data_IF_265440616366
#
_entry.id   IF_265440616366
#
_cell.length_a   1.000
_cell.length_b   1.000
_cell.length_c   1.000
_cell.angle_alpha   90.00
_cell.angle_beta   90.00
_cell.angle_gamma   90.00
#
_symmetry.space_group_name_H-M   'P 1'
#
loop_
_entity.id
_entity.type
_entity.pdbx_description
1 polymer ?
#
# COMPACT_ATOMS: atom_id res chain seq x y z
N UNK A 1 21.22 30.02 -27.63
CA UNK A 1 20.03 29.86 -27.65
C UNK A 1 19.85 27.89 -27.56
N UNK A 2 20.37 26.94 -28.21
CA UNK A 2 20.61 26.04 -28.45
C UNK A 2 20.41 25.47 -26.74
N UNK A 3 21.31 25.90 -25.86
CA UNK A 3 21.10 25.17 -24.19
C UNK A 3 19.86 25.16 -23.37
N UNK A 4 19.03 26.62 -23.70
CA UNK A 4 18.12 26.57 -23.19
C UNK A 4 16.80 25.46 -24.15
N UNK A 5 16.70 25.28 -25.03
CA UNK A 5 16.17 24.75 -25.87
C UNK A 5 16.19 23.23 -25.10
N UNK A 6 16.96 22.60 -25.01
CA UNK A 6 17.33 21.13 -24.56
C UNK A 6 17.01 20.71 -22.94
N UNK A 7 16.95 22.10 -22.31
CA UNK A 7 16.38 22.04 -20.82
C UNK A 7 14.99 21.82 -20.78
N UNK A 8 14.42 22.70 -21.87
CA UNK A 8 13.24 22.52 -21.80
C UNK A 8 12.22 21.17 -22.42
N UNK A 9 12.70 21.19 -23.54
CA UNK A 9 12.22 19.26 -23.80
C UNK A 9 12.92 18.38 -23.04
N UNK A 10 13.98 17.87 -22.09
CA UNK A 10 13.87 17.29 -21.02
C UNK A 10 13.03 17.35 -20.06
N UNK A 11 12.65 18.59 -19.64
CA UNK A 11 11.91 18.78 -18.88
C UNK A 11 10.22 18.67 -19.44
N UNK A 12 10.12 18.68 -20.78
CA UNK A 12 8.54 18.24 -20.97
C UNK A 12 8.54 16.96 -21.32
N UNK A 13 9.59 16.05 -21.50
CA UNK A 13 9.64 14.59 -21.65
C UNK A 13 9.86 14.03 -19.72
N UNK A 14 9.88 14.36 -18.83
CA UNK A 14 9.80 14.08 -17.48
C UNK A 14 8.58 14.15 -17.42
N UNK A 15 7.89 15.57 -17.32
CA UNK A 15 6.50 15.90 -16.61
C UNK A 15 5.48 14.75 -16.69
N UNK A 16 5.52 13.71 -18.06
CA UNK A 16 4.44 12.54 -18.20
C UNK A 16 4.84 11.80 -17.24
N UNK A 17 6.07 10.97 -17.42
CA UNK A 17 6.56 10.30 -16.15
C UNK A 17 6.05 10.01 -15.02
N UNK A 18 6.37 11.94 -14.67
CA UNK A 18 6.19 12.25 -13.08
C UNK A 18 4.12 11.94 -12.97
N UNK A 19 3.45 12.62 -13.69
CA UNK A 19 2.06 12.00 -13.48
C UNK A 19 1.52 10.99 -13.03
N UNK A 20 2.20 9.62 -14.19
CA UNK A 20 1.97 8.38 -13.79
C UNK A 20 2.42 7.53 -12.66
N UNK A 21 2.79 8.49 -11.78
CA UNK A 21 3.07 8.23 -10.61
C UNK A 21 2.02 8.65 -9.32
N UNK A 22 1.19 9.86 -9.33
CA UNK A 22 0.69 9.85 -9.04
C UNK A 22 -0.96 9.68 -9.12
N UNK A 23 -0.93 9.39 -10.19
CA UNK A 23 -2.71 8.45 -10.39
C UNK A 23 -2.71 6.95 -10.39
N UNK A 24 -3.59 6.29 -9.94
CA UNK A 24 -3.76 4.81 -9.95
C UNK A 24 -5.03 4.64 -9.88
N UNK A 25 -5.40 3.97 -10.97
CA UNK A 25 -7.01 4.30 -11.70
C UNK A 25 -7.46 2.40 -10.82
N UNK A 26 -6.49 1.82 -10.64
CA UNK A 26 -6.82 0.65 -9.70
C UNK A 26 -7.11 1.03 -8.24
N UNK A 27 -6.52 2.22 -7.39
CA UNK A 27 -6.83 2.88 -5.65
C UNK A 27 -8.14 3.54 -6.24
N UNK A 28 -8.06 4.17 -6.89
CA UNK A 28 -9.63 5.10 -7.74
C UNK A 28 -10.57 3.90 -7.56
N UNK A 29 -10.78 3.08 -8.34
CA UNK A 29 -11.48 1.76 -8.26
C UNK A 29 -11.93 0.90 -6.89
N UNK A 30 -11.11 0.79 -6.15
CA UNK A 30 -11.03 0.59 -4.42
C UNK A 30 -11.63 1.87 -3.63
N UNK A 31 -11.31 2.70 -3.84
CA UNK A 31 -12.01 3.88 -3.14
C UNK A 31 -13.67 3.93 -3.97
N UNK A 32 -13.68 3.93 -4.67
CA UNK A 32 -15.56 4.02 -5.57
C UNK A 32 -16.08 2.32 -4.78
N UNK A 33 -15.13 1.35 -4.76
CA UNK A 33 -16.15 0.20 -4.42
C UNK A 33 -16.32 0.45 -2.60
N UNK A 34 -15.70 1.14 -2.11
CA UNK A 34 -15.63 1.80 -0.16
C UNK A 34 -16.60 2.64 -0.50
N UNK A 35 -16.68 3.90 -1.15
CA UNK A 35 -17.42 4.50 -1.06
C UNK A 35 -19.43 4.20 -1.39
N UNK A 36 -19.59 3.19 -2.32
CA UNK A 36 -20.43 2.63 -2.56
C UNK A 36 -21.21 1.62 -1.15
N UNK A 37 -20.04 0.82 -0.81
CA UNK A 37 -20.68 -0.03 0.41
C UNK A 37 -20.79 0.71 1.60
N UNK A 38 -19.85 1.95 2.21
CA UNK A 38 -20.21 2.73 3.14
C UNK A 38 -21.45 4.08 2.94
N UNK A 39 -22.04 3.86 1.83
CA UNK A 39 -22.27 5.33 1.45
C UNK A 39 -21.82 6.76 1.52
N UNK A 40 -20.22 6.69 2.02
CA UNK A 40 -19.29 7.89 2.08
C UNK A 40 -18.99 8.16 0.57
N UNK A 41 -18.45 9.31 1.14
CA UNK A 41 -17.67 10.35 -0.13
C UNK A 41 -16.26 10.42 0.02
N UNK A 42 -14.94 10.62 -0.63
CA UNK A 42 -14.02 10.85 -0.30
C UNK A 42 -12.93 11.46 -1.52
N UNK A 43 -12.67 12.21 -1.34
CA UNK A 43 -12.14 13.03 -2.13
C UNK A 43 -10.48 12.96 -1.93
N UNK A 44 -9.60 12.75 -3.01
CA UNK A 44 -8.15 12.29 -3.34
C UNK A 44 -7.07 13.55 -2.48
N UNK A 45 -6.73 13.24 -1.35
CA UNK A 45 -5.41 14.59 -1.15
C UNK A 45 -4.20 14.06 -1.94
N UNK A 46 -3.82 12.76 -1.84
CA UNK A 46 -2.67 12.01 -2.23
C UNK A 46 -2.42 10.41 -2.92
N UNK A 47 -2.25 9.97 -4.29
CA UNK A 47 -1.56 8.91 -4.55
C UNK A 47 -0.61 8.63 -5.05
N UNK A 48 0.25 7.92 -4.02
CA UNK A 48 1.88 7.35 -4.70
C UNK A 48 1.83 6.19 -5.67
N UNK A 49 2.56 5.62 -6.46
CA UNK A 49 2.78 4.87 -7.04
C UNK A 49 4.40 4.21 -6.96
N UNK A 50 4.72 3.55 -6.01
CA UNK A 50 6.56 3.36 -6.23
C UNK A 50 6.66 1.55 -6.45
N UNK A 51 7.10 1.68 -8.07
CA UNK A 51 7.21 0.33 -8.75
C UNK A 51 8.41 -0.37 -8.62
N UNK A 52 8.77 -1.11 -8.97
CA UNK A 52 9.62 -2.31 -8.98
C UNK A 52 11.27 -1.51 -9.57
N UNK A 53 11.07 -0.94 -9.94
CA UNK A 53 12.72 -0.16 -10.31
C UNK A 53 13.07 0.69 -9.12
N UNK A 54 12.25 1.12 -8.21
CA UNK A 54 12.91 1.95 -7.31
C UNK A 54 12.87 0.70 -6.27
N UNK A 55 12.51 -0.03 -6.01
CA UNK A 55 12.66 -0.83 -4.63
C UNK A 55 14.20 -1.90 -5.28
N UNK A 56 14.17 -2.13 -6.52
CA UNK A 56 15.81 -2.67 -6.64
C UNK A 56 16.68 -1.54 -6.60
N UNK A 57 16.39 -0.46 -6.53
CA UNK A 57 17.79 0.68 -6.35
C UNK A 57 17.93 0.99 -4.99
N UNK A 58 16.78 0.70 -3.85
CA UNK A 58 16.74 0.78 -2.64
C UNK A 58 17.30 -0.55 -2.13
N UNK A 59 17.12 -1.38 -2.03
CA UNK A 59 17.68 -2.84 -1.98
C UNK A 59 19.14 -2.80 -2.26
N UNK A 60 19.30 -2.49 -3.50
CA UNK A 60 21.00 -2.35 -4.14
C UNK A 60 21.69 -1.37 -2.84
N UNK A 61 21.36 -0.23 -2.94
CA UNK A 61 21.92 0.85 -1.99
C UNK A 61 21.78 0.03 -0.30
N UNK A 62 21.25 0.16 -0.06
CA UNK A 62 21.08 -0.79 1.48
C UNK A 62 22.29 -1.92 1.64
N UNK A 63 21.90 -2.32 0.68
CA UNK A 63 23.01 -4.03 1.03
C UNK A 63 24.36 -3.63 0.68
N UNK A 64 24.50 -2.59 0.20
CA UNK A 64 26.27 -1.90 0.46
C UNK A 64 26.23 -1.01 1.80
N UNK A 65 25.37 -0.54 2.88
CA UNK A 65 25.41 -0.15 3.45
C UNK A 65 25.94 -0.62 5.33
N UNK A 66 27.14 -1.02 5.32
CA UNK A 66 27.28 -1.65 6.81
C UNK A 66 26.78 -1.66 7.84
N UNK A 67 25.33 -1.99 7.75
CA UNK A 67 24.47 -1.60 8.62
C UNK A 67 23.41 -2.81 9.04
N UNK A 68 23.28 -3.16 10.40
CA UNK A 68 22.15 -4.22 10.61
C UNK A 68 20.53 -3.63 9.61
N UNK A 69 20.44 -2.41 10.62
CA UNK A 69 18.63 -2.46 9.79
C UNK A 69 18.62 -1.97 8.43
N UNK A 70 19.79 -1.48 7.86
CA UNK A 70 19.45 -1.37 6.37
C UNK A 70 19.54 -2.65 5.90
N UNK A 71 20.85 -3.57 6.42
CA UNK A 71 20.26 -4.69 5.49
C UNK A 71 18.96 -5.83 6.21
N UNK A 72 18.91 -5.58 6.80
CA UNK A 72 17.19 -6.32 7.47
C UNK A 72 16.18 -5.15 6.37
N UNK A 73 16.09 -3.79 5.96
CA UNK A 73 15.02 -3.33 5.04
C UNK A 73 15.02 -3.52 3.86
N UNK A 74 16.36 -4.29 3.51
CA UNK A 74 17.02 -4.46 2.35
C UNK A 74 16.48 -6.04 2.15
N UNK A 75 16.31 -6.64 2.88
CA UNK A 75 15.27 -8.37 2.72
C UNK A 75 13.97 -7.93 2.72
N UNK A 76 13.68 -6.99 3.54
CA UNK A 76 11.69 -6.49 3.49
C UNK A 76 11.39 -5.85 1.85
N UNK A 77 12.62 -5.19 1.63
CA UNK A 77 12.50 -4.61 0.31
C UNK A 77 12.06 -5.29 -0.97
N UNK A 78 12.88 -6.42 -1.02
CA UNK A 78 13.40 -7.02 -2.29
C UNK A 78 12.15 -8.03 -2.63
N UNK A 79 11.20 -8.28 -1.14
CA UNK A 79 9.95 -9.01 -1.72
C UNK A 79 8.87 -8.45 -2.19
N UNK A 80 9.18 -7.00 -2.46
CA UNK A 80 7.44 -5.49 -2.65
C UNK A 80 8.25 -5.32 -4.12
N UNK A 81 7.37 -6.20 -4.89
CA UNK A 81 7.50 -5.74 -6.62
C UNK A 81 6.64 -3.83 -6.48
N UNK A 82 5.40 -4.25 -5.66
CA UNK A 82 4.95 -2.64 -5.91
C UNK A 82 4.14 -2.55 -4.59
N UNK A 83 4.16 -0.52 -4.76
CA UNK A 83 3.47 -0.65 -3.88
C UNK A 83 2.55 0.39 -4.21
N UNK A 84 1.23 0.88 -3.69
CA UNK A 84 0.57 1.86 -4.16
C UNK A 84 -0.27 2.92 -3.19
N UNK A 85 -0.10 3.82 -2.62
CA UNK A 85 -0.78 4.59 -1.61
C UNK A 85 -1.55 5.30 -1.92
N UNK A 86 -2.98 5.12 -1.51
CA UNK A 86 -3.98 6.52 -1.89
C UNK A 86 -4.23 7.18 -0.18
N UNK A 87 -4.42 7.96 -0.18
CA UNK A 87 -4.86 9.21 0.91
C UNK A 87 -6.17 10.04 0.74
N UNK A 88 -6.94 10.01 1.33
CA UNK A 88 -8.13 10.62 1.08
C UNK A 88 -9.06 11.41 1.78
N UNK A 89 -9.50 12.50 1.75
CA UNK A 89 -10.27 13.18 3.15
C UNK A 89 -11.55 12.99 3.04
N UNK A 90 -12.47 12.38 3.98
CA UNK A 90 -13.48 12.21 4.05
C UNK A 90 -14.98 12.99 3.66
N UNK A 91 -15.45 13.09 2.65
CA UNK A 91 -15.85 14.89 2.74
C UNK A 91 -17.68 13.94 2.87
N UNK A 92 -17.91 12.65 3.09
CA UNK A 92 -19.15 12.48 3.63
C UNK A 92 -18.95 11.04 4.39
N UNK A 93 -19.48 11.07 5.50
CA UNK A 93 -19.06 10.73 6.65
C UNK A 93 -19.54 8.96 6.24
N UNK A 94 -19.40 7.68 6.54
CA UNK A 94 -19.91 6.40 6.58
C UNK A 94 -21.74 6.40 6.96
N UNK A 95 -22.24 5.93 6.36
CA UNK A 95 -24.21 5.36 6.65
C UNK A 95 -23.97 4.13 7.06
N UNK A 96 -22.75 3.13 6.84
CA UNK A 96 -22.53 1.79 7.43
C UNK A 96 -21.07 2.08 8.32
N UNK A 97 -20.97 1.05 9.32
CA UNK A 97 -19.90 1.10 9.80
C UNK A 97 -19.18 -0.23 9.31
N UNK A 98 -19.54 -0.56 8.56
CA UNK A 98 -18.92 -2.69 8.06
C UNK A 98 -18.41 -2.65 6.48
N UNK A 99 -17.22 -2.93 6.45
CA UNK A 99 -17.03 -3.35 5.51
C UNK A 99 -16.94 -4.71 4.88
N UNK A 100 -17.92 -4.88 4.44
CA UNK A 100 -18.13 -6.45 3.78
C UNK A 100 -17.86 -6.69 2.55
N UNK A 101 -16.59 -7.00 2.33
CA UNK A 101 -15.91 -7.14 0.84
C UNK A 101 -16.06 -8.28 0.73
N UNK A 102 -17.02 -9.39 0.95
CA UNK A 102 -17.78 -10.51 0.69
C UNK A 102 -18.49 -10.24 -0.23
N UNK A 103 -19.43 -9.14 -0.20
CA UNK A 103 -21.12 -8.56 -1.23
C UNK A 103 -19.98 -7.68 -2.00
N UNK A 104 -19.04 -7.31 -2.39
CA UNK A 104 -18.96 -6.95 -3.76
C UNK A 104 -17.73 -7.94 -4.29
N UNK A 105 -18.29 -7.43 -5.97
CA UNK A 105 -18.49 -8.43 -6.55
C UNK A 105 -17.09 -8.55 -7.07
N UNK A 106 -16.20 -7.44 -7.18
CA UNK A 106 -15.04 -7.39 -7.65
C UNK A 106 -13.93 -8.18 -6.57
N UNK A 107 -14.14 -7.66 -5.06
CA UNK A 107 -13.39 -8.34 -3.87
C UNK A 107 -13.61 -9.71 -3.81
N UNK A 108 -15.23 -10.31 -3.63
CA UNK A 108 -15.38 -11.82 -4.27
C UNK A 108 -14.41 -12.63 -5.23
N UNK A 109 -14.94 -12.29 -6.21
CA UNK A 109 -14.48 -12.61 -7.66
C UNK A 109 -12.84 -12.74 -7.71
N UNK A 110 -12.30 -11.60 -7.14
CA UNK A 110 -10.62 -11.61 -7.25
C UNK A 110 -10.00 -12.43 -6.20
N UNK A 111 -10.84 -12.82 -5.37
CA UNK A 111 -9.92 -14.15 -4.44
C UNK A 111 -9.53 -13.44 -3.34
N UNK A 112 -9.95 -12.08 -2.92
CA UNK A 112 -9.67 -11.73 -1.77
C UNK A 112 -10.19 -11.75 -0.37
N UNK A 113 -9.40 -11.97 0.77
CA UNK A 113 -9.81 -12.66 1.87
C UNK A 113 -9.42 -11.84 2.95
N UNK A 114 -10.14 -11.25 3.89
CA UNK A 114 -9.99 -10.59 4.97
C UNK A 114 -9.35 -11.02 6.04
N UNK A 115 -7.72 -11.29 6.20
CA UNK A 115 -6.99 -11.50 7.19
C UNK A 115 -7.26 -11.18 8.37
N UNK A 116 -7.43 -9.83 8.50
CA UNK A 116 -7.13 -8.61 10.00
C UNK A 116 -8.26 -7.54 9.64
N UNK A 117 -9.26 -7.64 10.91
CA UNK A 117 -10.07 -6.61 11.22
C UNK A 117 -9.83 -6.14 12.43
N UNK A 118 -9.21 -4.29 13.08
CA UNK A 118 -9.16 -4.39 13.82
C UNK A 118 -10.48 -2.88 14.08
N UNK A 119 -11.24 -2.56 14.84
CA UNK A 119 -12.02 -1.66 14.82
C UNK A 119 -11.64 -1.28 16.36
N UNK A 120 -11.93 0.01 16.48
CA UNK A 120 -11.50 1.29 17.50
C UNK A 120 -12.68 2.21 17.56
N UNK A 121 -13.04 3.20 18.88
CA UNK A 121 -13.82 4.33 18.77
C UNK A 121 -12.93 5.53 17.66
N UNK A 122 -12.27 5.49 17.51
CA UNK A 122 -11.24 6.46 16.26
C UNK A 122 -10.80 5.81 14.87
N UNK A 123 -10.70 5.00 15.06
CA UNK A 123 -10.19 3.97 13.48
C UNK A 123 -10.92 2.69 13.34
N UNK A 124 -10.92 2.21 11.90
CA UNK A 124 -11.09 1.11 11.34
C UNK A 124 -9.94 0.24 10.44
N UNK A 125 -9.60 -0.63 11.20
CA UNK A 125 -8.12 -1.49 9.80
C UNK A 125 -8.88 -2.84 9.67
N UNK A 126 -8.63 -2.74 8.08
CA UNK A 126 -9.04 -4.01 7.23
C UNK A 126 -7.16 -3.96 6.73
N UNK A 127 -7.15 -5.56 7.00
CA UNK A 127 -5.48 -6.19 5.95
C UNK A 127 -6.72 -7.65 5.58
N UNK A 128 -6.56 -7.47 4.07
CA UNK A 128 -7.04 -8.08 3.11
C UNK A 128 -5.66 -8.75 2.34
N UNK A 129 -6.02 -10.18 1.58
CA UNK A 129 -4.49 -10.61 1.01
C UNK A 129 -5.58 -11.41 -0.36
N UNK A 130 -4.72 -11.92 -1.24
CA UNK A 130 -5.00 -12.20 -2.16
C UNK A 130 -3.79 -13.04 -2.55
N UNK A 131 -4.16 -14.59 -2.68
CA UNK A 131 -3.25 -15.68 -3.29
C UNK A 131 -3.56 -15.71 -4.67
N UNK A 132 -2.11 -16.70 -5.33
CA UNK A 132 -1.97 -17.12 -6.52
C UNK A 132 -0.82 -17.98 -6.39
N UNK A 133 -1.64 -19.51 -6.80
CA UNK A 133 -0.28 -20.45 -7.11
C UNK A 133 0.35 -20.68 -5.38
N UNK A 134 -0.78 -20.80 -4.25
CA UNK A 134 0.10 -20.83 -2.52
C UNK A 134 0.49 -20.18 -2.66
N UNK A 135 1.12 -18.55 -2.91
CA UNK A 135 1.97 -17.60 -2.67
C UNK A 135 1.19 -16.05 -2.47
N UNK A 136 0.96 -15.65 -1.55
CA UNK A 136 0.28 -14.56 -1.23
C UNK A 136 1.06 -13.45 -1.78
N UNK A 137 0.58 -13.41 -3.11
CA UNK A 137 0.66 -12.01 -3.87
C UNK A 137 0.28 -10.47 -4.05
N UNK A 138 -1.08 -10.61 -3.49
CA UNK A 138 -1.14 -8.96 -3.25
C UNK A 138 -1.92 -9.00 -1.41
N UNK A 139 -1.30 -7.94 -0.90
CA UNK A 139 -2.25 -7.31 -0.08
C UNK A 139 -2.42 -5.91 -0.06
N UNK A 140 -3.80 -5.65 0.95
CA UNK A 140 -4.42 -4.60 1.03
C UNK A 140 -4.31 -3.79 2.07
N UNK A 141 -4.07 -2.97 2.50
CA UNK A 141 -4.35 -2.74 4.01
C UNK A 141 -5.61 -1.24 3.89
N UNK A 142 -6.57 -0.74 4.46
CA UNK A 142 -7.50 -0.20 4.66
C UNK A 142 -7.07 0.86 6.00
N UNK A 143 -7.01 2.17 5.89
CA UNK A 143 -7.46 2.30 7.62
C UNK A 143 -8.48 3.65 7.30
N UNK A 144 -9.19 3.61 7.72
CA UNK A 144 -10.38 4.39 8.13
C UNK A 144 -10.59 5.20 8.99
N UNK A 145 -10.89 6.26 9.62
CA UNK A 145 -10.92 7.49 10.60
C UNK A 145 -12.17 8.43 10.09
N UNK A 146 -12.42 9.32 11.03
CA UNK A 146 -13.28 10.25 10.64
C UNK A 146 -12.90 11.22 9.62
N UNK A 147 -11.84 11.07 9.58
CA UNK A 147 -10.99 12.21 8.35
C UNK A 147 -10.49 12.41 7.59
N UNK A 148 -10.34 10.71 7.38
CA UNK A 148 -9.43 10.36 6.20
C UNK A 148 -9.50 8.59 6.35
N UNK A 149 -9.66 8.32 4.70
CA UNK A 149 -8.99 6.72 4.32
C UNK A 149 -8.21 6.64 3.36
N UNK A 150 -7.27 6.06 4.25
CA UNK A 150 -6.13 5.05 3.60
C UNK A 150 -5.72 4.17 3.02
N UNK A 151 -5.56 3.80 1.83
CA UNK A 151 -5.25 2.50 0.86
C UNK A 151 -4.54 2.16 0.78
N UNK A 152 -3.93 1.61 1.19
CA UNK A 152 -2.16 0.75 0.59
C UNK A 152 -2.30 -1.02 0.09
N UNK A 153 -1.74 -0.74 -0.77
CA UNK A 153 -1.70 -1.83 -1.74
C UNK A 153 -0.32 -2.27 -1.86
N UNK A 154 -0.10 -3.52 -1.54
CA UNK A 154 1.21 -4.33 -1.67
C UNK A 154 1.49 -5.10 -2.49
N UNK A 155 2.64 -5.22 -3.65
CA UNK A 155 2.32 -6.51 -4.58
C UNK A 155 3.34 -6.74 -4.39
N UNK A 156 3.92 -8.36 -4.66
CA UNK A 156 5.16 -9.09 -4.27
C UNK A 156 4.93 -10.80 -3.74
N UNK A 157 6.01 -10.98 -3.32
CA UNK A 157 6.77 -12.40 -2.95
C UNK A 157 6.47 -12.38 -1.38
N UNK A 158 4.70 -11.67 -0.75
CA UNK A 158 4.58 -11.12 0.25
C UNK A 158 4.22 -12.32 1.77
N UNK A 159 4.94 -13.86 1.09
CA UNK A 159 4.95 -15.03 2.52
C UNK A 159 5.57 -14.70 2.87
N UNK A 160 7.46 -14.47 2.17
CA UNK A 160 8.79 -14.29 3.23
C UNK A 160 8.75 -12.78 4.05
N UNK A 161 8.22 -11.95 3.75
CA UNK A 161 7.42 -10.58 4.00
C UNK A 161 6.90 -10.75 5.41
N UNK A 162 5.72 -11.73 5.28
CA UNK A 162 4.94 -11.75 6.58
C UNK A 162 5.40 -12.73 7.34
N UNK A 163 6.12 -13.72 6.97
CA UNK A 163 6.68 -14.66 7.92
C UNK A 163 8.26 -13.74 8.46
N UNK A 164 8.73 -12.80 8.10
CA UNK A 164 9.82 -12.01 8.47
C UNK A 164 9.14 -11.12 9.82
N UNK A 165 7.96 -10.55 8.92
CA UNK A 165 7.15 -9.54 10.60
C UNK A 165 6.79 -10.57 11.63
N UNK A 166 6.78 -11.50 11.38
CA UNK A 166 6.45 -12.38 12.73
C UNK A 166 7.11 -12.73 13.21
N UNK A 167 8.74 -12.71 13.08
CA UNK A 167 9.95 -13.70 13.55
C UNK A 167 10.58 -12.25 14.11
N UNK A 168 10.59 -11.24 13.43
CA UNK A 168 10.97 -9.65 14.03
C UNK A 168 9.39 -9.35 15.37
N UNK A 169 8.33 -9.04 15.18
CA UNK A 169 7.23 -9.12 16.24
C UNK A 169 7.61 -9.77 17.61
N UNK A 170 8.08 -11.26 17.11
CA UNK A 170 7.90 -12.30 18.34
C UNK A 170 9.81 -12.11 18.87
N UNK A 171 10.03 -11.43 18.34
CA UNK A 171 11.48 -11.17 18.96
C UNK A 171 11.25 -9.86 20.11
N UNK A 172 10.72 -8.97 19.07
CA UNK A 172 10.50 -7.87 20.06
C UNK A 172 9.74 -7.63 21.26
N UNK A 173 8.88 -8.79 21.28
CA UNK A 173 7.77 -9.35 22.46
C UNK A 173 8.95 -10.09 23.47
N UNK A 174 9.95 -10.98 22.99
CA UNK A 174 10.69 -11.89 23.71
C UNK A 174 11.81 -10.75 24.38
N UNK A 175 12.31 -9.84 23.56
CA UNK A 175 12.99 -8.93 24.30
C UNK A 175 12.06 -7.82 25.43
N UNK A 176 10.89 -7.20 25.04
CA UNK A 176 10.44 -6.62 25.70
C UNK A 176 9.48 -7.26 27.44
N UNK A 177 9.85 -8.35 27.02
CA UNK A 177 9.58 -9.46 28.65
C UNK A 177 10.68 -9.59 29.58
N UNK A 178 11.94 -8.96 29.50
CA UNK A 178 12.35 -9.03 30.36
C UNK A 178 13.04 -7.82 31.30
N UNK A 179 11.97 -6.75 30.86
CA UNK A 179 11.51 -5.39 31.86
C UNK A 179 10.86 -5.50 32.76
#
# INVERSE_FOLDING_TARGET
>A
MRRSFTHVILLLILAPTLAGCFYSREIAHIREDIEDILGARFEREVVVKVGPRLFRTVSWISGRVPDVYAQMASDYVREIDRVKVGVYSVEKQPTRSDLRFNRVPRFKRSGWEVAVRVEDDSETVWVLYRERYDSIRDMLVLVLNRDELVIARIEGHLNELVSMAVQDADFLRDVASWE
#
